data_IF_806722916511
#
_entry.id   IF_806722916511
#
_cell.length_a   1.000
_cell.length_b   1.000
_cell.length_c   1.000
_cell.angle_alpha   90.00
_cell.angle_beta   90.00
_cell.angle_gamma   90.00
#
_symmetry.space_group_name_H-M   'P 1'
#
loop_
_entity.id
_entity.type
_entity.pdbx_description
1 polymer ?
#
# COMPACT_ATOMS: atom_id res chain seq x y z
N UNK A 1 -22.94 13.79 7.21
CA UNK A 1 -22.04 15.37 6.81
C UNK A 1 -21.76 15.90 8.33
N UNK A 2 -21.99 15.37 9.52
CA UNK A 2 -20.77 15.58 10.70
C UNK A 2 -19.80 15.13 10.44
N UNK A 3 -19.58 13.93 10.06
CA UNK A 3 -18.09 13.62 10.22
C UNK A 3 -17.12 14.13 8.87
N UNK A 4 -17.70 15.19 8.60
CA UNK A 4 -16.69 16.23 7.55
C UNK A 4 -16.09 17.48 8.22
N UNK A 5 -17.09 17.65 9.29
CA UNK A 5 -16.54 18.86 9.99
C UNK A 5 -15.54 19.05 10.65
N UNK A 6 -15.01 17.53 11.16
CA UNK A 6 -13.34 17.35 11.71
C UNK A 6 -11.97 17.35 10.85
N UNK A 7 -11.19 18.06 10.65
CA UNK A 7 -10.11 17.99 9.79
C UNK A 7 -9.22 16.49 10.59
N UNK A 8 -9.61 15.37 9.78
CA UNK A 8 -9.20 14.14 9.98
C UNK A 8 -8.25 13.42 8.69
N UNK A 9 -6.94 13.21 9.34
CA UNK A 9 -6.23 12.62 8.27
C UNK A 9 -7.08 11.58 7.69
N UNK A 10 -6.80 11.42 6.45
CA UNK A 10 -7.87 10.40 5.57
C UNK A 10 -6.37 9.86 4.86
N UNK A 11 -6.60 8.61 4.54
CA UNK A 11 -5.76 7.85 3.83
C UNK A 11 -6.26 6.72 2.34
N UNK A 12 -5.62 6.67 1.42
CA UNK A 12 -4.54 7.22 0.37
C UNK A 12 -4.91 8.72 0.65
N UNK A 13 -3.92 9.17 -0.34
CA UNK A 13 -4.54 10.92 -0.96
C UNK A 13 -5.55 10.84 -2.11
N UNK A 14 -6.31 11.53 -1.74
CA UNK A 14 -7.52 11.18 -2.68
C UNK A 14 -6.95 10.79 -4.29
N UNK A 15 -6.31 11.52 -4.61
CA UNK A 15 -5.59 10.98 -5.97
C UNK A 15 -5.38 9.74 -6.28
N UNK A 16 -4.96 9.09 -5.01
CA UNK A 16 -4.56 7.38 -5.03
C UNK A 16 -6.07 6.36 -4.94
N UNK A 17 -7.06 7.26 -4.64
CA UNK A 17 -8.02 6.31 -3.78
C UNK A 17 -9.02 5.36 -4.97
N UNK A 18 -8.38 5.58 -6.16
CA UNK A 18 -8.38 4.51 -7.72
C UNK A 18 -7.60 3.90 -8.31
N UNK A 19 -6.11 3.99 -7.40
CA UNK A 19 -4.87 4.00 -7.93
C UNK A 19 -5.14 2.19 -8.62
N UNK A 20 -5.21 1.23 -7.94
CA UNK A 20 -5.12 -0.33 -8.82
C UNK A 20 -6.23 -0.31 -10.04
N UNK A 21 -7.40 0.50 -10.13
CA UNK A 21 -8.43 0.34 -11.06
C UNK A 21 -7.27 1.30 -12.36
N UNK A 22 -6.68 2.40 -11.90
CA UNK A 22 -6.25 3.39 -12.84
C UNK A 22 -4.91 1.99 -13.62
N UNK A 23 -4.43 1.45 -12.67
CA UNK A 23 -3.05 1.02 -12.88
C UNK A 23 -3.14 -0.98 -13.93
N UNK A 24 -4.56 -1.21 -13.44
CA UNK A 24 -4.69 -2.34 -13.95
C UNK A 24 -6.25 -2.46 -14.45
N UNK A 25 -6.57 -1.69 -15.84
CA UNK A 25 -7.83 -1.76 -16.41
C UNK A 25 -8.55 -3.20 -15.99
N UNK A 26 -9.87 -3.50 -16.15
CA UNK A 26 -10.73 -4.60 -15.85
C UNK A 26 -10.21 -5.88 -16.86
N UNK A 27 -10.13 -5.30 -18.07
CA UNK A 27 -9.40 -6.30 -19.46
C UNK A 27 -8.38 -6.80 -18.74
N UNK A 28 -7.10 -6.42 -18.42
CA UNK A 28 -5.73 -6.79 -18.05
C UNK A 28 -5.76 -7.48 -16.97
N UNK A 29 -6.92 -7.48 -16.36
CA UNK A 29 -7.05 -8.49 -14.62
C UNK A 29 -6.90 -9.94 -14.82
N UNK A 30 -5.60 -10.44 -14.07
CA UNK A 30 -5.54 -11.47 -14.18
C UNK A 30 -5.56 -11.83 -12.41
N UNK A 31 -5.01 -11.47 -11.87
CA UNK A 31 -5.20 -11.84 -10.40
C UNK A 31 -5.84 -10.86 -9.58
N UNK A 32 -6.22 -10.81 -8.22
CA UNK A 32 -7.02 -10.38 -7.59
C UNK A 32 -6.41 -10.68 -6.27
N UNK A 33 -5.72 -9.21 -5.41
CA UNK A 33 -5.78 -9.24 -3.91
C UNK A 33 -6.51 -8.68 -3.06
N UNK A 34 -6.98 -8.89 -1.76
CA UNK A 34 -7.93 -8.29 -1.48
C UNK A 34 -7.14 -7.74 -0.33
N UNK A 35 -7.01 -6.60 0.09
CA UNK A 35 -6.96 -6.31 1.21
C UNK A 35 -8.35 -5.56 2.09
N UNK A 36 -7.87 -5.44 3.45
CA UNK A 36 -8.71 -5.20 4.39
C UNK A 36 -9.45 -3.58 4.27
N UNK A 37 -8.35 -2.76 4.88
CA UNK A 37 -8.28 -1.11 4.85
C UNK A 37 -7.27 -1.02 5.15
N UNK A 38 -6.79 0.42 3.75
CA UNK A 38 -4.60 1.24 4.00
C UNK A 38 -4.55 1.33 5.45
N UNK A 39 -3.18 1.25 5.07
CA UNK A 39 -2.20 1.50 5.92
C UNK A 39 -2.74 3.05 6.24
N UNK A 40 -2.77 2.89 7.80
CA UNK A 40 -3.29 3.99 8.76
C UNK A 40 -2.16 4.91 9.21
N UNK A 41 -0.91 4.61 9.32
CA UNK A 41 0.03 5.20 9.88
C UNK A 41 1.12 5.57 8.44
N UNK A 42 1.87 6.59 9.00
CA UNK A 42 2.87 7.41 8.56
C UNK A 42 4.00 7.37 8.56
N UNK A 43 4.91 7.89 7.77
CA UNK A 43 6.49 7.64 7.77
C UNK A 43 7.02 9.35 7.47
N UNK A 44 8.45 9.25 8.12
CA UNK A 44 8.99 10.66 7.68
C UNK A 44 10.22 10.20 6.76
N UNK A 45 10.02 10.99 5.71
CA UNK A 45 10.91 11.22 4.38
C UNK A 45 11.93 12.62 4.24
N UNK A 46 13.07 13.44 4.39
CA UNK A 46 13.38 14.06 4.52
C UNK A 46 12.79 15.50 5.23
N UNK A 47 12.60 14.81 6.54
CA UNK A 47 11.50 15.70 6.91
C UNK A 47 9.83 16.14 7.17
N UNK A 48 9.23 15.24 5.77
CA UNK A 48 7.95 15.43 5.37
C UNK A 48 7.26 14.08 6.20
N UNK A 49 6.24 14.11 6.86
CA UNK A 49 5.36 13.13 7.22
C UNK A 49 4.38 12.65 5.79
N UNK A 50 4.65 11.16 5.58
CA UNK A 50 4.15 10.73 4.45
C UNK A 50 3.24 9.57 5.02
N UNK A 51 2.09 9.46 4.19
CA UNK A 51 0.97 8.37 4.44
C UNK A 51 1.86 6.90 3.87
N UNK A 52 1.83 6.09 5.00
CA UNK A 52 2.60 4.71 4.12
C UNK A 52 1.31 3.79 3.13
N UNK A 53 -0.10 4.36 3.16
CA UNK A 53 -0.76 4.14 1.99
C UNK A 53 -0.67 4.72 0.91
N UNK A 54 -0.55 3.80 -0.51
CA UNK A 54 -0.49 4.34 -1.66
C UNK A 54 -1.63 3.83 -2.75
N UNK A 55 -2.56 3.71 -2.71
CA UNK A 55 -3.53 3.22 -2.56
C UNK A 55 -4.03 1.79 -3.50
N UNK A 56 -2.63 0.79 -2.66
CA UNK A 56 -2.62 -0.84 -3.78
C UNK A 56 -2.56 -1.63 -2.30
N UNK A 57 -3.34 -2.36 -2.41
CA UNK A 57 -3.38 -2.75 -1.16
C UNK A 57 -1.96 -4.06 -1.09
N UNK A 58 -1.63 -3.71 0.32
CA UNK A 58 -0.27 -4.78 0.23
C UNK A 58 1.20 -3.64 0.60
N UNK A 59 0.68 -3.07 -0.97
CA UNK A 59 2.11 -2.01 -1.44
C UNK A 59 2.51 -0.98 -0.47
N UNK A 60 3.49 -0.51 -0.65
CA UNK A 60 4.24 0.83 0.01
C UNK A 60 5.42 1.65 -0.78
N UNK A 61 5.37 3.00 -0.83
CA UNK A 61 6.53 3.24 -1.93
C UNK A 61 8.20 2.96 -1.18
N UNK A 62 8.72 3.08 -2.31
CA UNK A 62 9.92 2.67 -2.40
C UNK A 62 10.16 2.65 -1.19
N UNK A 63 10.62 3.56 -0.48
CA UNK A 63 11.24 4.57 0.91
C UNK A 63 10.70 4.58 1.85
N UNK A 64 9.38 3.85 1.78
CA UNK A 64 8.52 3.72 3.11
C UNK A 64 8.87 2.48 4.01
N UNK A 65 8.86 2.60 5.15
CA UNK A 65 8.98 1.11 6.01
C UNK A 65 7.76 -0.15 5.68
N UNK A 66 8.43 -1.10 5.27
CA UNK A 66 7.74 -2.49 4.87
C UNK A 66 6.92 -2.82 5.65
N UNK A 67 5.61 -2.99 5.67
CA UNK A 67 5.12 -3.31 7.26
C UNK A 67 4.99 -4.88 7.75
N UNK A 68 4.45 -5.27 8.67
CA UNK A 68 4.44 -6.36 8.71
C UNK A 68 3.40 -7.76 7.96
N UNK A 69 2.57 -7.14 7.67
CA UNK A 69 1.61 -7.80 6.74
C UNK A 69 2.78 -8.31 5.45
N UNK A 70 3.24 -7.53 4.56
CA UNK A 70 3.72 -7.18 3.44
C UNK A 70 5.27 -8.01 3.39
N UNK A 71 5.83 -7.94 4.63
CA UNK A 71 7.09 -9.03 5.17
C UNK A 71 6.51 -10.50 5.48
N UNK A 72 5.50 -10.79 5.79
CA UNK A 72 5.04 -12.04 5.93
C UNK A 72 5.04 -12.85 4.36
N UNK A 73 4.46 -12.01 3.65
CA UNK A 73 4.18 -12.05 2.32
C UNK A 73 5.54 -12.27 1.50
N UNK A 74 6.41 -11.81 1.78
CA UNK A 74 8.03 -11.93 1.05
C UNK A 74 8.54 -12.93 1.35
N UNK A 75 8.29 -13.62 3.04
CA UNK A 75 8.67 -14.98 3.62
C UNK A 75 8.21 -15.57 3.36
N UNK A 76 7.00 -15.68 2.86
CA UNK A 76 5.86 -17.13 2.19
C UNK A 76 6.18 -17.11 0.76
N UNK A 77 6.43 -16.14 -0.04
CA UNK A 77 6.54 -16.33 -1.50
C UNK A 77 8.10 -16.62 -1.61
N UNK A 78 9.28 -16.30 -0.83
CA UNK A 78 10.46 -16.76 -0.51
C UNK A 78 10.59 -18.02 -0.27
N UNK A 79 9.84 -18.74 0.93
CA UNK A 79 10.03 -20.26 1.41
C UNK A 79 8.90 -21.28 -0.18
N UNK A 80 8.27 -20.62 -0.54
CA UNK A 80 7.44 -21.99 -1.37
C UNK A 80 8.02 -21.73 -2.72
N UNK A 81 8.94 -20.36 -3.51
CA UNK A 81 8.89 -20.18 -4.60
C UNK A 81 10.51 -19.89 -4.93
N UNK A 82 11.09 -19.84 -3.66
CA UNK A 82 12.53 -19.48 -3.86
C UNK A 82 12.68 -17.52 -4.62
N UNK A 83 11.74 -17.11 -4.57
CA UNK A 83 11.76 -15.51 -4.96
C UNK A 83 12.33 -14.96 -3.78
N UNK A 84 13.58 -14.06 -4.09
CA UNK A 84 14.33 -13.06 -3.51
C UNK A 84 13.80 -12.74 -2.94
N UNK A 85 13.89 -11.73 -1.19
CA UNK A 85 13.18 -11.53 -0.58
C UNK A 85 13.63 -9.76 -1.28
N UNK A 86 12.46 -8.69 -1.60
CA UNK A 86 12.84 -7.72 -2.47
C UNK A 86 13.35 -6.37 -0.95
N UNK A 87 14.41 -5.25 -1.43
CA UNK A 87 14.84 -4.57 -0.25
C UNK A 87 13.59 -3.20 -0.13
N UNK A 88 12.57 -3.44 -1.23
CA UNK A 88 11.06 -2.60 -1.04
C UNK A 88 10.15 -3.24 -1.48
N UNK A 89 8.60 -2.21 -0.48
CA UNK A 89 7.87 -2.72 -0.56
C UNK A 89 6.56 -2.53 -2.02
N UNK A 90 7.71 -1.73 -2.64
CA UNK A 90 6.72 -1.25 -4.27
C UNK A 90 6.21 -2.55 -5.17
N UNK A 91 5.36 -2.89 -5.15
CA UNK A 91 4.44 -4.13 -5.76
C UNK A 91 3.71 -3.74 -6.41
#
# INVERSE_FOLDING_TARGET
LEALKSPKTIFPKSSNLFYALNLTPPSAVKIILLGQDPYHSTYLDNEQELSVAMGLSFSVEKNAPIPPSLKNIFKELHANLGVPVPCCGDL
#
